data_IF_495928444521
#
_entry.id   IF_495928444521
#
_cell.length_a   1.000
_cell.length_b   1.000
_cell.length_c   1.000
_cell.angle_alpha   90.00
_cell.angle_beta   90.00
_cell.angle_gamma   90.00
#
_symmetry.space_group_name_H-M   'P 1'
#
loop_
_entity.id
_entity.type
_entity.pdbx_description
1 polymer ?
#
# COMPACT_ATOMS: atom_id res chain seq x y z
N UNK A 1 10.22 5.06 13.10
CA UNK A 1 10.64 4.03 12.89
C UNK A 1 12.35 4.38 13.12
N UNK A 2 13.43 4.06 13.54
CA UNK A 2 14.51 4.36 13.89
C UNK A 2 15.31 4.69 12.74
N UNK A 3 16.03 5.92 12.84
CA UNK A 3 16.45 6.65 12.12
C UNK A 3 17.64 5.74 11.29
N UNK A 4 18.48 4.92 11.77
CA UNK A 4 19.36 3.95 10.94
C UNK A 4 18.41 3.34 10.42
N UNK A 5 17.97 2.74 10.80
CA UNK A 5 16.51 1.96 9.51
C UNK A 5 16.55 2.48 8.34
N UNK A 6 15.61 3.54 8.68
CA UNK A 6 15.79 4.75 7.87
C UNK A 6 16.54 4.61 6.41
N UNK A 7 17.85 4.90 6.85
CA UNK A 7 18.59 5.21 6.21
C UNK A 7 19.43 4.04 5.34
N UNK A 8 19.46 2.52 5.94
CA UNK A 8 19.41 1.74 5.73
C UNK A 8 18.73 1.43 4.55
N UNK A 9 17.35 1.61 4.78
CA UNK A 9 16.08 1.71 3.61
C UNK A 9 16.31 2.07 2.54
N UNK A 10 16.42 3.21 2.57
CA UNK A 10 16.89 4.40 1.27
C UNK A 10 18.19 3.43 0.68
N UNK A 11 19.42 3.16 1.27
CA UNK A 11 20.54 2.28 0.64
C UNK A 11 20.10 1.52 -0.26
N UNK A 12 19.30 0.61 0.73
CA UNK A 12 18.56 -0.65 -0.09
C UNK A 12 17.71 -0.80 -1.20
N UNK A 13 16.71 0.48 -1.33
CA UNK A 13 16.11 1.41 -2.52
C UNK A 13 17.06 1.64 -4.10
N UNK A 14 18.26 2.36 -3.25
CA UNK A 14 19.09 2.51 -4.74
C UNK A 14 20.04 1.38 -5.09
N UNK A 15 20.27 0.89 -4.18
CA UNK A 15 21.14 -0.55 -4.68
C UNK A 15 20.06 -1.49 -5.24
N UNK A 16 18.65 -1.70 -4.57
CA UNK A 16 17.34 -2.63 -5.72
C UNK A 16 17.21 -2.08 -6.95
N UNK A 17 17.37 -0.47 -7.58
CA UNK A 17 17.05 0.08 -8.36
C UNK A 17 18.39 0.08 -9.45
N UNK A 18 19.46 -0.08 -8.55
CA UNK A 18 20.52 0.29 -9.57
C UNK A 18 20.62 -1.79 -10.12
N UNK A 19 20.80 -2.60 -9.37
CA UNK A 19 20.20 -3.97 -9.28
C UNK A 19 19.54 -4.25 -10.42
N UNK A 20 18.55 -3.83 -10.45
CA UNK A 20 17.23 -4.06 -11.67
C UNK A 20 17.73 -3.13 -13.12
N UNK A 21 17.75 -2.22 -12.78
CA UNK A 21 18.39 -1.37 -14.17
C UNK A 21 19.50 -2.32 -14.83
N UNK A 22 20.63 -3.18 -14.04
CA UNK A 22 21.75 -4.00 -14.14
C UNK A 22 21.36 -5.47 -14.47
N UNK A 23 20.21 -5.90 -14.39
CA UNK A 23 20.12 -7.78 -14.25
C UNK A 23 18.26 -7.73 -14.83
N UNK A 24 17.93 -6.87 -15.00
CA UNK A 24 16.05 -6.76 -15.13
C UNK A 24 15.88 -7.67 -14.01
N UNK A 25 16.23 -7.76 -13.27
CA UNK A 25 15.51 -8.91 -12.37
C UNK A 25 15.16 -7.82 -10.64
N UNK A 26 14.32 -8.19 -10.32
CA UNK A 26 13.80 -7.33 -8.99
C UNK A 26 14.79 -7.91 -7.37
N UNK A 27 14.92 -7.41 -6.80
CA UNK A 27 15.60 -7.58 -5.44
C UNK A 27 15.13 -7.90 -4.64
N UNK A 28 13.34 -8.03 -4.42
CA UNK A 28 12.55 -8.30 -3.24
C UNK A 28 12.20 -7.90 -2.35
N UNK A 29 12.54 -6.48 -2.24
CA UNK A 29 12.26 -5.84 -1.22
C UNK A 29 11.05 -5.12 -1.03
N UNK A 30 9.96 -5.00 -2.12
CA UNK A 30 8.66 -4.53 -2.67
C UNK A 30 7.88 -4.21 -1.54
N UNK A 31 7.79 -5.11 -0.41
CA UNK A 31 7.01 -5.13 1.00
C UNK A 31 7.31 -4.25 1.37
N UNK A 32 8.90 -4.26 2.03
CA UNK A 32 9.35 -3.28 3.16
C UNK A 32 9.37 -1.65 2.96
N UNK A 33 9.52 -1.74 1.34
CA UNK A 33 9.34 -0.44 1.31
C UNK A 33 7.94 0.05 0.80
N UNK A 34 7.05 -0.73 -0.02
CA UNK A 34 5.56 -0.30 1.18
C UNK A 34 5.24 0.16 2.23
N UNK A 35 5.70 -0.75 3.41
CA UNK A 35 5.47 -0.51 4.52
C UNK A 35 6.15 1.01 4.91
N UNK A 36 7.21 1.11 4.70
CA UNK A 36 7.77 2.63 5.25
C UNK A 36 7.25 3.58 4.60
N UNK A 37 7.08 3.22 3.04
CA UNK A 37 6.51 4.93 2.44
C UNK A 37 4.88 4.88 3.12
N UNK A 38 4.26 3.89 3.44
CA UNK A 38 2.75 3.95 3.90
C UNK A 38 2.63 4.69 5.71
N UNK A 39 3.64 3.97 6.38
CA UNK A 39 4.27 4.69 7.52
C UNK A 39 4.40 6.29 7.70
N UNK A 40 5.34 6.41 6.66
CA UNK A 40 6.05 7.52 6.20
C UNK A 40 5.32 8.89 5.76
N UNK A 41 4.37 8.47 4.61
CA UNK A 41 3.69 9.31 4.14
C UNK A 41 2.17 9.70 4.76
N UNK A 42 1.61 8.34 5.56
CA UNK A 42 -0.23 8.25 5.92
C UNK A 42 0.08 8.50 7.27
N UNK A 43 1.43 8.67 7.81
CA UNK A 43 1.82 9.11 9.69
C UNK A 43 1.33 7.34 10.48
N UNK A 44 1.23 6.30 9.66
CA UNK A 44 1.09 5.05 10.46
C UNK A 44 1.88 4.43 11.40
N UNK A 45 1.45 3.91 12.50
CA UNK A 45 2.65 3.05 13.13
C UNK A 45 2.65 1.90 12.83
N UNK A 46 3.85 1.06 12.61
CA UNK A 46 4.43 -0.15 12.23
C UNK A 46 4.25 -0.64 13.01
N UNK A 47 3.68 -2.57 13.24
CA UNK A 47 3.72 -3.30 13.90
C UNK A 47 5.40 -4.01 14.20
N UNK A 48 5.96 -4.30 14.92
CA UNK A 48 6.69 -5.20 15.37
C UNK A 48 7.24 -6.58 14.33
N UNK A 49 7.23 -6.95 14.00
CA UNK A 49 7.25 -8.63 12.75
C UNK A 49 7.02 -9.62 13.86
N UNK A 50 5.15 -9.44 14.24
CA UNK A 50 5.15 -11.06 14.51
C UNK A 50 3.02 -11.31 14.79
N UNK A 51 2.68 -10.23 14.00
CA UNK A 51 1.19 -9.97 13.93
C UNK A 51 0.57 -10.82 12.38
N UNK A 52 -0.04 -11.55 12.91
CA UNK A 52 -0.76 -12.52 12.27
C UNK A 52 -2.10 -11.61 11.52
N UNK A 53 -1.60 -10.76 10.22
CA UNK A 53 -2.66 -10.18 9.43
C UNK A 53 -2.53 -9.03 9.22
N UNK A 54 -1.69 -7.80 9.89
CA UNK A 54 -1.97 -6.58 9.85
C UNK A 54 -0.42 -6.34 10.48
N UNK A 55 0.00 -4.86 9.52
CA UNK A 55 1.34 -4.29 9.23
C UNK A 55 1.58 -3.11 9.67
N UNK A 56 0.34 -2.51 10.14
CA UNK A 56 0.70 -1.10 11.05
C UNK A 56 -0.61 -0.98 11.50
N UNK A 57 -0.44 0.25 12.58
CA UNK A 57 -2.00 0.66 13.21
C UNK A 57 -2.15 1.77 13.08
N UNK A 58 -3.50 2.47 12.50
CA UNK A 58 -3.84 4.22 12.01
C UNK A 58 -3.66 4.90 13.36
N UNK A 59 -4.20 6.07 13.96
CA UNK A 59 -4.25 6.89 14.58
C UNK A 59 -5.55 6.66 15.46
N UNK A 60 -6.65 5.92 14.24
CA UNK A 60 -7.96 5.42 14.91
C UNK A 60 -7.98 4.17 15.68
N UNK A 61 -6.86 3.64 15.89
CA UNK A 61 -6.81 2.01 15.99
C UNK A 61 -6.99 0.80 15.17
N UNK A 62 -7.28 1.39 13.75
CA UNK A 62 -7.42 0.32 12.90
C UNK A 62 -6.49 -0.71 12.73
N UNK A 63 -6.38 -2.07 12.54
CA UNK A 63 -5.02 -2.36 11.88
C UNK A 63 -5.64 -2.49 10.58
N UNK A 64 -4.25 -2.05 10.16
CA UNK A 64 -4.10 -1.81 8.63
C UNK A 64 -2.77 -3.10 7.98
N UNK A 65 -3.30 -3.53 6.83
CA UNK A 65 -2.41 -4.59 6.28
C UNK A 65 -2.20 -3.96 4.85
N UNK A 66 -0.77 -3.93 4.73
CA UNK A 66 0.29 -2.97 3.28
C UNK A 66 0.23 -4.25 2.68
N UNK A 67 0.05 -3.43 1.19
CA UNK A 67 0.42 -4.34 0.28
C UNK A 67 1.11 -3.41 -0.58
N UNK A 68 2.63 -4.11 -0.84
CA UNK A 68 2.98 -3.11 -2.37
C UNK A 68 2.87 -3.59 -3.36
N UNK A 69 3.17 -2.74 -4.89
CA UNK A 69 3.51 -3.61 -5.96
C UNK A 69 3.86 -2.37 -6.53
N UNK A 70 5.26 -2.67 -7.22
CA UNK A 70 6.31 -2.06 -7.95
C UNK A 70 5.60 -2.41 -10.19
N UNK A 71 5.17 -1.23 -10.71
CA UNK A 71 4.53 -1.26 -11.94
C UNK A 71 5.44 -0.32 -12.62
N UNK A 72 5.92 -0.72 -13.81
CA UNK A 72 6.61 -0.29 -14.84
C UNK A 72 5.73 0.24 -15.81
N UNK A 73 6.32 1.77 -16.37
CA UNK A 73 5.07 2.21 -16.95
C UNK A 73 4.14 1.00 -18.26
N UNK A 74 5.19 0.15 -18.80
CA UNK A 74 5.04 -0.67 -19.65
C UNK A 74 3.94 -1.81 -19.04
N UNK A 75 3.69 -1.94 -17.96
CA UNK A 75 3.36 -3.09 -16.86
C UNK A 75 1.48 -3.85 -17.70
N UNK A 76 1.65 -4.70 -18.07
CA UNK A 76 0.78 -5.41 -18.36
C UNK A 76 -0.49 -4.98 -17.76
N UNK A 77 -1.41 -5.16 -18.57
CA UNK A 77 -3.15 -5.14 -17.95
C UNK A 77 -3.15 -6.27 -17.30
N UNK A 78 -3.96 -6.31 -15.71
CA UNK A 78 -4.52 -7.17 -15.27
C UNK A 78 -3.05 -8.33 -13.98
N UNK A 79 -2.54 -7.10 -13.38
CA UNK A 79 -2.01 -6.74 -12.25
C UNK A 79 -2.99 -6.89 -10.92
N UNK A 80 -2.38 -7.35 -10.29
CA UNK A 80 -3.35 -8.17 -8.56
C UNK A 80 -2.71 -7.06 -7.79
N UNK A 81 -3.52 -7.31 -6.40
CA UNK A 81 -2.81 -7.28 -5.08
C UNK A 81 -2.82 -8.56 -4.62
N UNK A 82 -1.44 -8.55 -3.92
CA UNK A 82 -1.09 -9.91 -3.05
C UNK A 82 -2.12 -10.44 -2.77
N UNK A 83 -2.24 -11.95 -2.09
CA UNK A 83 -3.36 -12.45 -0.99
C UNK A 83 -3.83 -11.89 0.37
N UNK A 84 -4.94 -11.47 0.10
CA UNK A 84 -5.26 -10.93 1.60
C UNK A 84 -6.70 -12.36 1.49
N UNK A 85 -5.78 -12.46 3.08
CA UNK A 85 -6.58 -13.41 3.76
C UNK A 85 -7.61 -12.83 4.65
N UNK A 86 -8.63 -13.87 4.78
CA UNK A 86 -10.11 -13.07 5.49
C UNK A 86 -9.68 -13.65 6.93
N UNK A 87 -9.28 -14.65 6.76
CA UNK A 87 -9.16 -15.38 8.09
C UNK A 87 -8.18 -14.57 9.20
N UNK A 88 -7.60 -13.44 8.76
CA UNK A 88 -6.39 -12.69 9.42
C UNK A 88 -7.37 -11.67 10.28
N UNK A 89 -6.86 -10.79 11.18
CA UNK A 89 -6.88 -9.75 11.92
C UNK A 89 -6.33 -8.48 11.26
N UNK A 90 -7.48 -7.89 10.19
CA UNK A 90 -6.92 -6.35 9.35
C UNK A 90 -8.40 -6.12 9.65
N UNK A 91 -8.65 -4.44 9.51
CA UNK A 91 -9.74 -3.46 9.35
C UNK A 91 -9.68 -3.43 8.08
N UNK A 92 -8.55 -2.70 7.51
CA UNK A 92 -8.25 -2.35 6.11
C UNK A 92 -7.08 -3.06 5.85
N UNK A 93 -7.24 -2.27 4.31
CA UNK A 93 -5.91 -3.01 3.13
C UNK A 93 -5.67 -1.49 2.48
N UNK A 94 -4.30 -1.58 2.62
CA UNK A 94 -3.42 -0.04 2.07
C UNK A 94 -2.79 -0.71 1.04
N UNK A 95 -3.05 -0.52 -0.40
CA UNK A 95 -2.00 -0.88 -1.39
C UNK A 95 -1.24 0.10 -2.26
N UNK A 96 -0.18 0.20 -1.93
CA UNK A 96 1.00 0.82 -2.50
C UNK A 96 1.56 0.89 -3.33
N UNK A 97 1.23 1.61 -4.26
CA UNK A 97 1.90 1.74 -6.03
C UNK A 97 2.76 2.49 -6.07
N UNK A 98 3.84 1.48 -6.74
CA UNK A 98 5.45 2.35 -6.68
C UNK A 98 5.47 2.06 -8.41
N UNK A 99 6.63 3.35 -8.97
CA UNK A 99 7.07 2.45 -10.17
C UNK A 99 8.13 1.93 -10.10
N UNK A 100 9.26 1.21 -11.30
CA UNK A 100 10.35 0.41 -11.10
C UNK A 100 11.86 0.86 -10.34
N UNK A 101 11.61 2.08 -10.15
CA UNK A 101 12.25 2.29 -8.90
C UNK A 101 11.85 3.20 -7.83
N UNK A 102 11.09 2.49 -6.96
CA UNK A 102 10.55 2.69 -6.18
C UNK A 102 9.60 3.73 -5.31
N UNK A 103 9.60 4.65 -6.43
CA UNK A 103 9.26 5.98 -6.30
C UNK A 103 7.65 5.53 -5.97
N UNK A 104 6.83 6.39 -4.75
CA UNK A 104 5.69 5.76 -4.83
C UNK A 104 4.73 7.05 -5.84
N UNK A 105 3.51 6.53 -6.46
CA UNK A 105 2.98 7.16 -7.53
C UNK A 105 1.44 7.25 -6.83
N UNK A 106 0.62 6.38 -5.97
CA UNK A 106 -0.68 6.30 -5.40
C UNK A 106 -0.67 5.44 -4.41
N UNK A 107 -1.19 5.75 -3.30
CA UNK A 107 -1.88 5.17 -2.07
C UNK A 107 -3.35 4.68 -2.35
N UNK A 108 -3.83 3.36 -2.05
CA UNK A 108 -5.05 3.12 -2.12
C UNK A 108 -5.64 2.45 -0.16
N UNK A 109 -6.50 2.39 -0.30
CA UNK A 109 -7.27 2.24 1.04
C UNK A 109 -8.69 1.89 0.64
N UNK A 110 -9.18 0.06 0.89
CA UNK A 110 -10.34 -0.36 1.22
C UNK A 110 -10.15 -1.16 2.59
N UNK A 111 -11.64 -1.11 2.93
CA UNK A 111 -12.15 -1.19 4.42
C UNK A 111 -12.26 -3.09 3.93
N UNK A 112 -12.54 -3.90 5.24
CA UNK A 112 -12.77 -5.31 5.43
C UNK A 112 -14.21 -5.43 4.61
N UNK A 113 -15.14 -4.37 4.94
CA UNK A 113 -16.60 -4.75 4.18
C UNK A 113 -16.37 -5.01 2.55
N UNK A 114 -15.71 -4.08 1.98
CA UNK A 114 -16.08 -3.66 0.80
C UNK A 114 -15.05 -5.06 -0.02
N UNK A 115 -13.83 -5.23 0.62
CA UNK A 115 -12.61 -6.54 0.10
C UNK A 115 -13.40 -7.47 0.02
N UNK A 116 -13.98 -8.29 1.92
CA UNK A 116 -14.98 -9.27 1.61
C UNK A 116 -15.93 -9.48 0.96
N UNK A 117 -16.69 -8.29 0.29
CA UNK A 117 -17.38 -8.37 -0.64
C UNK A 117 -16.82 -8.87 -1.88
N UNK A 118 -15.84 -7.97 -2.03
CA UNK A 118 -15.14 -8.09 -3.50
C UNK A 118 -14.68 -9.75 -4.15
N UNK A 119 -13.90 -10.11 -2.89
CA UNK A 119 -13.41 -11.21 -3.01
C UNK A 119 -14.16 -12.24 -2.79
N UNK A 120 -15.41 -12.53 -2.11
CA UNK A 120 -16.57 -13.51 -2.01
C UNK A 120 -17.46 -13.65 -3.53
N UNK A 121 -17.65 -12.55 -4.12
CA UNK A 121 -18.45 -12.16 -5.41
C UNK A 121 -18.29 -13.01 -6.30
N UNK A 122 -19.58 -13.62 -6.72
CA UNK A 122 -19.56 -14.68 -7.71
C UNK A 122 -18.93 -14.39 -8.88
N UNK A 123 -18.12 -15.31 -9.34
CA UNK A 123 -17.19 -15.39 -10.88
C UNK A 123 -15.73 -15.46 -10.26
N UNK A 124 -14.98 -15.64 -11.31
CA UNK A 124 -13.81 -15.86 -11.47
C UNK A 124 -12.99 -16.89 -10.14
N UNK A 125 -12.71 -17.85 -10.54
CA UNK A 125 -12.38 -19.16 -9.61
C UNK A 125 -10.96 -18.90 -9.29
N UNK A 126 -9.98 -17.97 -9.76
CA UNK A 126 -8.85 -17.49 -9.02
C UNK A 126 -8.71 -16.10 -8.27
N UNK A 127 -10.11 -15.61 -7.82
CA UNK A 127 -10.86 -14.56 -6.96
C UNK A 127 -10.85 -15.30 -5.92
N UNK A 128 -11.40 -16.48 -6.02
CA UNK A 128 -11.86 -17.31 -4.90
C UNK A 128 -11.18 -17.85 -4.00
N UNK A 129 -10.15 -19.16 -5.17
CA UNK A 129 -9.16 -19.79 -4.53
C UNK A 129 -7.83 -18.95 -4.21
N UNK A 130 -7.58 -17.88 -4.57
CA UNK A 130 -6.28 -17.43 -4.21
C UNK A 130 -6.81 -15.45 -3.53
N UNK A 131 -7.44 -15.51 -2.87
CA UNK A 131 -7.86 -14.31 -2.08
C UNK A 131 -7.27 -13.21 -2.65
N UNK A 132 -7.26 -12.96 -3.90
CA UNK A 132 -6.57 -11.47 -4.52
C UNK A 132 -7.67 -10.68 -5.64
N UNK A 133 -7.56 -9.68 -5.61
CA UNK A 133 -7.89 -8.89 -6.10
C UNK A 133 -7.06 -8.24 -7.27
N UNK A 134 -7.68 -7.76 -8.89
CA UNK A 134 -6.90 -6.94 -9.48
C UNK A 134 -6.65 -5.42 -9.04
N UNK A 135 -5.55 -4.70 -9.24
CA UNK A 135 -5.52 -3.34 -9.00
C UNK A 135 -6.71 -2.92 -9.21
N UNK A 136 -7.19 -2.73 -10.59
CA UNK A 136 -8.53 -1.77 -10.82
C UNK A 136 -9.58 -2.36 -9.81
N UNK A 137 -9.65 -3.46 -9.85
CA UNK A 137 -10.74 -3.65 -8.95
C UNK A 137 -10.83 -2.99 -7.36
N UNK A 138 -9.68 -3.38 -7.04
CA UNK A 138 -9.13 -2.92 -5.39
C UNK A 138 -9.19 -1.34 -5.43
N UNK A 139 -9.20 -0.13 -6.81
CA UNK A 139 -9.09 0.84 -6.83
C UNK A 139 -10.53 1.45 -6.83
N UNK A 140 -11.51 0.25 -7.64
CA UNK A 140 -12.79 0.94 -8.13
C UNK A 140 -13.72 1.02 -6.16
N UNK A 141 -12.96 -0.22 -5.09
CA UNK A 141 -13.96 -0.46 -4.25
C UNK A 141 -13.07 0.44 -2.80
N UNK A 142 -11.93 1.07 -3.31
CA UNK A 142 -10.69 1.89 -2.18
C UNK A 142 -11.10 3.34 -2.63
N UNK A 143 -10.58 3.93 -1.58
CA UNK A 143 -10.69 5.34 -1.79
C UNK A 143 -8.84 5.61 -1.53
N UNK A 144 -8.76 6.58 -2.80
CA UNK A 144 -7.25 7.55 -2.56
C UNK A 144 -6.90 7.99 -1.94
N UNK A 145 -5.78 7.57 -0.68
CA UNK A 145 -5.36 8.22 0.26
C UNK A 145 -4.14 8.74 0.28
N UNK A 146 -3.41 8.78 -0.80
CA UNK A 146 -2.19 9.37 -1.47
C UNK A 146 -2.07 9.67 -2.61
N UNK A 147 -1.63 10.76 -3.24
CA UNK A 147 -1.33 11.91 -2.98
C UNK A 147 -2.84 12.63 -1.85
N UNK A 148 -2.88 12.68 -0.89
CA UNK A 148 -3.70 13.65 -0.06
C UNK A 148 -4.07 14.82 -1.21
N UNK A 149 -5.30 15.25 -1.35
CA UNK A 149 -6.03 15.78 -2.38
C UNK A 149 -6.56 17.08 -1.02
N UNK A 150 -5.59 17.66 -0.75
CA UNK A 150 -5.82 19.06 0.37
C UNK A 150 -6.64 19.67 -0.41
N UNK A 151 -7.97 19.85 0.11
CA UNK A 151 -9.16 20.88 -0.08
C UNK A 151 -8.71 21.88 0.45
N UNK A 152 -8.17 22.84 0.30
CA UNK A 152 -7.79 24.22 0.41
C UNK A 152 -9.33 24.74 1.19
N UNK A 153 -9.17 24.65 2.31
CA UNK A 153 -10.16 25.94 3.24
C UNK A 153 -10.01 26.93 3.23
N UNK A 154 -10.63 27.52 2.13
CA UNK A 154 -10.02 29.25 2.04
C UNK A 154 -11.31 29.58 2.82
N UNK A 155 -10.79 30.73 4.15
CA UNK A 155 -11.28 31.33 4.72
C UNK A 155 -11.51 30.94 6.47
N UNK A 156 -11.10 31.68 7.28
CA UNK A 156 -11.27 32.67 7.96
C UNK A 156 -10.04 33.39 8.53
N UNK A 157 -9.36 34.37 8.01
CA UNK A 157 -9.20 35.61 8.82
C UNK A 157 -9.52 36.88 8.38
N UNK A 158 -9.20 37.33 9.83
CA UNK A 158 -9.72 38.99 10.60
C UNK A 158 -11.31 38.72 10.33
N UNK A 159 -11.17 38.54 11.64
CA UNK A 159 -12.15 40.18 12.19
C UNK A 159 -11.62 39.51 14.08
N UNK A 160 -11.27 41.01 14.29
CA UNK A 160 -11.43 42.31 14.25
C UNK A 160 -10.07 43.06 15.24
N UNK A 161 -9.90 44.36 14.84
CA UNK A 161 -9.59 45.42 15.49
C UNK A 161 -9.90 45.60 16.80
#
# INVERSE_FOLDING_TARGET
MNDEIEELLVAAIDLAAKYKKLTGKPLGITGEVAEFYASKLLGLKLMEARSAGYDAIGSDARKIQIKGRSLADSSKPGQRVGAIRLAHEWDSVILVLMDDVFTVKEMWEAYRPEVTYALLAPGSKSRNERGSLSISKFKQIGRKVWPVHLHCVSGIADRNS
#
